data_IF_764119974173
#
_entry.id   IF_764119974173
#
_cell.length_a   1.000
_cell.length_b   1.000
_cell.length_c   1.000
_cell.angle_alpha   90.00
_cell.angle_beta   90.00
_cell.angle_gamma   90.00
#
_symmetry.space_group_name_H-M   'P 1'
#
loop_
_entity.id
_entity.type
_entity.pdbx_description
1 polymer ?
#
# COMPACT_ATOMS: atom_id res chain seq x y z
N UNK A 1 16.36 13.28 -33.59
CA UNK A 1 17.20 12.76 -32.69
C UNK A 1 16.43 11.42 -32.37
N UNK A 2 15.13 11.06 -32.80
CA UNK A 2 14.45 9.86 -32.43
C UNK A 2 15.07 9.02 -33.68
N UNK A 3 15.14 9.18 -34.52
CA UNK A 3 16.43 8.38 -35.68
C UNK A 3 17.42 7.95 -35.28
N UNK A 4 18.06 8.23 -33.82
CA UNK A 4 18.66 7.29 -33.07
C UNK A 4 18.81 5.97 -32.25
N UNK A 5 17.77 6.12 -31.89
CA UNK A 5 17.46 5.01 -30.92
C UNK A 5 16.94 3.47 -31.67
N UNK A 6 16.34 3.74 -33.09
CA UNK A 6 15.21 2.89 -33.58
C UNK A 6 15.58 1.84 -34.53
N UNK A 7 15.56 0.80 -34.56
CA UNK A 7 16.69 -0.80 -35.35
C UNK A 7 15.51 0.14 -37.12
N UNK A 8 16.28 -0.47 -37.83
CA UNK A 8 15.87 0.15 -39.35
C UNK A 8 14.68 -0.62 -40.08
N UNK A 9 14.51 -1.44 -39.06
CA UNK A 9 13.20 -2.83 -39.05
C UNK A 9 11.64 -1.66 -39.03
N UNK A 10 11.75 -0.76 -38.25
CA UNK A 10 10.60 0.02 -37.45
C UNK A 10 10.24 1.60 -38.41
N UNK A 11 9.24 1.78 -38.99
CA UNK A 11 9.20 3.08 -39.45
C UNK A 11 8.71 4.26 -38.53
N UNK A 12 10.04 5.06 -38.71
CA UNK A 12 9.77 6.21 -37.43
C UNK A 12 8.49 6.87 -37.62
N UNK A 13 8.12 7.10 -39.02
CA UNK A 13 7.03 7.82 -39.44
C UNK A 13 5.64 7.12 -39.02
N UNK A 14 5.41 5.74 -39.11
CA UNK A 14 4.46 5.35 -38.48
C UNK A 14 4.17 5.49 -36.63
N UNK A 15 5.68 5.23 -36.39
CA UNK A 15 5.44 5.58 -34.70
C UNK A 15 5.01 7.05 -34.77
N UNK A 16 5.42 7.96 -35.44
CA UNK A 16 5.35 9.61 -35.05
C UNK A 16 3.43 9.92 -34.96
N UNK A 17 3.03 8.97 -36.27
CA UNK A 17 1.38 9.58 -36.68
C UNK A 17 0.79 8.64 -35.45
N UNK A 18 1.31 7.58 -35.11
CA UNK A 18 0.70 6.81 -34.20
C UNK A 18 0.36 7.90 -32.75
N UNK A 19 1.54 8.27 -32.37
CA UNK A 19 1.51 9.08 -31.28
C UNK A 19 0.88 10.27 -31.17
N UNK A 20 0.93 11.25 -32.65
CA UNK A 20 0.01 12.44 -32.81
C UNK A 20 -1.15 11.78 -32.70
N UNK A 21 -1.52 10.95 -33.48
CA UNK A 21 -3.30 10.19 -33.01
C UNK A 21 -3.80 9.84 -31.86
N UNK A 22 -3.25 9.17 -31.09
CA UNK A 22 -3.20 9.12 -29.75
C UNK A 22 -2.75 10.45 -29.01
N UNK A 23 -2.59 11.09 -28.96
CA UNK A 23 -2.66 12.62 -28.56
C UNK A 23 -3.62 13.32 -28.65
N UNK A 24 -4.19 12.93 -29.73
CA UNK A 24 -5.06 14.03 -30.44
C UNK A 24 -6.66 13.32 -29.87
N UNK A 25 -6.76 11.92 -29.63
CA UNK A 25 -7.69 10.83 -29.02
C UNK A 25 -7.93 11.62 -27.98
N UNK A 26 -6.47 11.34 -26.93
CA UNK A 26 -6.58 11.49 -25.42
C UNK A 26 -7.21 13.14 -25.41
N UNK A 27 -6.73 14.60 -26.03
CA UNK A 27 -7.34 15.66 -26.13
C UNK A 27 -8.87 15.58 -26.01
N UNK A 28 -8.78 14.97 -27.07
CA UNK A 28 -10.87 14.95 -27.61
C UNK A 28 -11.33 14.61 -26.13
N UNK A 29 -10.48 13.08 -25.51
CA UNK A 29 -11.51 12.79 -24.23
C UNK A 29 -11.46 12.99 -23.26
N UNK A 30 -10.52 14.49 -23.31
CA UNK A 30 -9.97 14.92 -22.07
C UNK A 30 -10.69 16.36 -21.98
N UNK A 31 -11.20 16.99 -23.16
CA UNK A 31 -12.19 18.02 -23.51
C UNK A 31 -13.13 17.79 -22.66
N UNK A 32 -13.20 18.71 -21.93
CA UNK A 32 -14.61 19.27 -21.17
C UNK A 32 -14.71 18.05 -20.00
N UNK A 33 -13.90 17.57 -19.46
CA UNK A 33 -13.79 17.10 -18.09
C UNK A 33 -12.94 17.95 -17.22
N UNK A 34 -14.13 17.72 -15.58
CA UNK A 34 -13.71 19.01 -14.67
C UNK A 34 -12.90 17.99 -13.79
N UNK A 35 -12.69 18.29 -12.38
CA UNK A 35 -12.52 18.04 -11.35
C UNK A 35 -13.91 17.48 -10.31
N UNK A 36 -14.62 18.19 -10.58
CA UNK A 36 -16.26 18.09 -10.52
C UNK A 36 -16.99 16.67 -11.09
N UNK A 37 -16.83 16.86 -11.95
CA UNK A 37 -17.10 15.42 -12.61
C UNK A 37 -16.30 13.73 -12.33
N UNK A 38 -15.31 14.05 -11.35
CA UNK A 38 -15.11 13.19 -10.48
C UNK A 38 -16.55 12.56 -9.00
N UNK A 39 -16.95 13.74 -9.39
CA UNK A 39 -18.14 13.74 -7.88
C UNK A 39 -19.88 13.53 -8.25
N UNK A 40 -19.66 13.27 -9.29
CA UNK A 40 -21.26 13.00 -9.88
C UNK A 40 -21.46 11.55 -10.30
N UNK A 41 -22.47 11.09 -10.01
CA UNK A 41 -23.20 9.84 -9.77
C UNK A 41 -22.10 8.71 -9.92
N UNK A 42 -22.11 7.60 -10.89
CA UNK A 42 -21.24 6.51 -11.01
C UNK A 42 -19.68 6.82 -10.35
N UNK A 43 -19.17 8.12 -11.23
CA UNK A 43 -17.36 8.07 -11.10
C UNK A 43 -17.40 8.71 -9.61
N UNK A 44 -18.02 9.33 -8.92
CA UNK A 44 -17.72 9.55 -7.27
C UNK A 44 -17.88 8.29 -6.72
N UNK A 45 -18.76 7.29 -6.86
CA UNK A 45 -18.62 5.78 -6.25
C UNK A 45 -17.17 5.26 -6.57
N UNK A 46 -16.43 5.12 -7.66
CA UNK A 46 -15.33 4.74 -8.62
C UNK A 46 -14.27 5.73 -7.80
N UNK A 47 -14.27 6.94 -7.41
CA UNK A 47 -13.12 8.06 -7.35
C UNK A 47 -12.97 7.74 -5.95
N UNK A 48 -14.11 7.63 -4.68
CA UNK A 48 -14.32 6.89 -3.51
C UNK A 48 -13.65 6.02 -3.54
N UNK A 49 -14.32 4.71 -4.21
CA UNK A 49 -13.42 3.26 -3.92
C UNK A 49 -11.80 3.86 -4.45
N UNK A 50 -11.30 4.44 -4.99
CA UNK A 50 -9.75 4.25 -5.45
C UNK A 50 -9.20 5.10 -4.15
N UNK A 51 -9.66 6.19 -3.77
CA UNK A 51 -9.29 7.22 -2.33
C UNK A 51 -9.32 6.34 -1.44
N UNK A 52 -10.35 5.84 -0.93
CA UNK A 52 -10.04 4.76 0.19
C UNK A 52 -9.23 3.93 -0.04
N UNK A 53 -9.54 2.92 -1.03
CA UNK A 53 -8.04 1.99 -1.15
C UNK A 53 -6.73 2.35 -0.82
N UNK A 54 -6.76 3.86 -1.37
CA UNK A 54 -4.89 4.07 -1.31
C UNK A 54 -4.76 4.87 -0.05
N UNK A 55 -5.81 5.56 0.14
CA UNK A 55 -5.63 6.05 2.00
C UNK A 55 -5.53 4.67 2.89
N UNK A 56 -6.17 3.85 2.69
CA UNK A 56 -6.01 2.35 3.32
C UNK A 56 -4.36 2.15 3.52
N UNK A 57 -3.71 1.85 2.35
CA UNK A 57 -2.23 1.71 2.16
C UNK A 57 -1.60 2.52 2.90
N UNK A 58 -2.03 4.03 2.93
CA UNK A 58 -1.40 4.71 3.24
C UNK A 58 -1.83 4.45 5.43
N UNK A 59 -2.62 4.32 5.98
CA UNK A 59 -2.84 3.85 7.43
C UNK A 59 -1.91 3.02 7.60
N UNK A 60 -1.98 2.14 6.98
CA UNK A 60 -1.65 0.54 7.37
C UNK A 60 -0.24 -0.06 6.40
N UNK A 61 0.40 0.63 6.19
CA UNK A 61 1.20 -0.01 5.11
C UNK A 61 2.81 0.97 5.12
N UNK A 62 2.15 2.20 4.92
CA UNK A 62 3.93 3.33 4.75
C UNK A 62 4.59 3.22 5.94
N UNK A 63 3.61 3.88 7.33
CA UNK A 63 4.60 4.46 8.58
C UNK A 63 5.49 3.52 8.92
N UNK A 64 4.44 1.94 9.55
CA UNK A 64 5.22 1.22 10.04
C UNK A 64 6.57 0.55 9.26
N UNK A 65 6.70 0.14 7.82
CA UNK A 65 7.58 0.06 6.77
C UNK A 65 8.75 1.31 7.86
N UNK A 66 8.84 2.04 7.39
CA UNK A 66 9.99 3.39 7.48
C UNK A 66 10.83 3.71 9.45
N UNK A 67 9.78 2.67 10.36
CA UNK A 67 10.53 2.62 11.62
C UNK A 67 10.29 1.38 12.00
N UNK A 68 10.64 0.16 10.79
CA UNK A 68 10.46 -1.24 11.38
C UNK A 68 11.33 -1.48 12.32
N UNK A 69 12.90 -0.95 12.04
CA UNK A 69 13.87 -0.97 13.01
C UNK A 69 12.92 -0.77 14.65
N UNK A 70 13.14 0.65 14.61
CA UNK A 70 12.60 1.33 15.81
C UNK A 70 11.41 0.68 16.44
N UNK A 71 10.55 -0.15 15.73
CA UNK A 71 9.49 -0.78 16.12
C UNK A 71 10.19 -2.48 16.50
N UNK A 72 10.96 -3.08 15.92
CA UNK A 72 11.59 -4.05 16.58
C UNK A 72 12.63 -4.37 18.05
N UNK A 73 13.13 -2.85 18.34
CA UNK A 73 13.88 -2.46 18.97
C UNK A 73 13.06 -2.14 20.30
N UNK A 74 11.82 -1.01 20.13
CA UNK A 74 11.28 -1.37 21.14
C UNK A 74 10.24 -2.37 21.14
N UNK A 75 10.17 -3.33 20.37
CA UNK A 75 9.54 -4.78 20.63
C UNK A 75 10.90 -5.83 21.71
N UNK A 76 11.86 -5.29 22.35
CA UNK A 76 12.55 -5.56 23.08
C UNK A 76 13.79 -6.26 22.72
N UNK A 77 14.10 -6.34 20.98
CA UNK A 77 15.60 -6.47 20.58
C UNK A 77 16.29 -6.45 20.83
N UNK A 78 17.56 -6.52 20.70
CA UNK A 78 19.17 -5.78 20.44
C UNK A 78 18.84 -5.43 19.40
N UNK A 79 19.77 -3.95 19.00
CA UNK A 79 20.08 -3.38 18.13
C UNK A 79 20.60 -4.47 16.28
N UNK A 80 21.44 -5.35 17.06
CA UNK A 80 22.09 -6.17 16.47
C UNK A 80 20.85 -7.09 15.31
N UNK A 81 20.05 -7.76 16.18
CA UNK A 81 19.29 -8.49 15.91
C UNK A 81 17.79 -7.71 15.18
N UNK A 82 17.61 -6.59 15.64
CA UNK A 82 16.83 -5.67 14.78
C UNK A 82 17.08 -5.28 13.82
N UNK A 83 18.71 -4.95 13.04
CA UNK A 83 18.98 -5.04 11.98
C UNK A 83 18.97 -6.14 11.12
N UNK A 84 19.29 -7.42 11.64
CA UNK A 84 19.21 -8.53 10.85
C UNK A 84 17.51 -8.56 10.49
N UNK A 85 17.05 -8.82 11.13
CA UNK A 85 14.99 -8.79 11.19
C UNK A 85 15.16 -7.51 9.80
N UNK A 86 15.77 -6.75 10.15
CA UNK A 86 15.55 -5.38 9.44
C UNK A 86 15.51 -5.76 7.43
N UNK A 87 17.12 -6.69 7.57
CA UNK A 87 17.14 -7.14 6.49
C UNK A 87 16.44 -8.27 5.87
N UNK A 88 15.92 -9.32 6.62
CA UNK A 88 15.06 -10.11 6.62
C UNK A 88 13.64 -9.66 6.10
N UNK A 89 13.16 -8.56 6.67
CA UNK A 89 11.79 -7.77 5.95
C UNK A 89 11.94 -7.05 4.82
N UNK A 90 13.19 -7.03 4.37
CA UNK A 90 13.15 -6.56 2.85
C UNK A 90 13.04 -7.46 1.94
N UNK A 91 14.24 -8.37 2.06
CA UNK A 91 14.08 -9.49 1.10
C UNK A 91 12.70 -10.30 1.23
N UNK A 92 12.04 -10.36 2.29
CA UNK A 92 10.39 -11.03 2.64
C UNK A 92 9.27 -10.30 1.88
N UNK A 93 9.75 -8.65 1.89
CA UNK A 93 9.47 -7.80 0.53
C UNK A 93 9.67 -7.86 -0.82
N UNK A 94 10.80 -8.26 -1.01
CA UNK A 94 11.14 -8.90 -2.35
C UNK A 94 10.21 -9.89 -2.80
N UNK A 95 10.48 -10.91 -2.13
CA UNK A 95 9.91 -12.28 -2.59
C UNK A 95 7.85 -12.03 -2.67
N UNK A 96 7.67 -11.22 -1.42
CA UNK A 96 6.14 -11.09 -1.52
C UNK A 96 5.69 -10.33 -2.76
N UNK A 97 6.67 -9.51 -3.23
CA UNK A 97 6.51 -8.57 -4.49
C UNK A 97 6.57 -9.44 -5.91
N UNK A 98 7.32 -10.46 -5.92
CA UNK A 98 7.88 -11.36 -6.99
C UNK A 98 5.74 -12.34 -7.26
N UNK A 99 5.67 -12.78 -5.67
CA UNK A 99 4.23 -13.49 -5.41
C UNK A 99 3.22 -12.78 -6.03
N UNK A 100 3.05 -11.26 -6.12
CA UNK A 100 2.26 -11.01 -6.25
C UNK A 100 1.40 -11.11 -7.98
N UNK A 101 2.97 -11.21 -8.67
CA UNK A 101 2.08 -11.87 -10.32
C UNK A 101 1.04 -12.98 -10.35
N UNK A 102 1.72 -13.97 -9.51
CA UNK A 102 1.31 -15.21 -10.27
C UNK A 102 -0.29 -14.80 -9.06
N UNK A 103 -0.41 -14.84 -8.06
CA UNK A 103 -1.50 -14.32 -7.15
C UNK A 103 -2.67 -13.53 -8.06
N UNK A 104 -2.00 -12.06 -8.39
CA UNK A 104 -3.18 -11.70 -9.36
C UNK A 104 -3.71 -12.03 -10.87
N UNK A 105 -2.58 -12.87 -11.09
CA UNK A 105 -3.31 -13.61 -12.43
C UNK A 105 -4.09 -14.75 -12.34
N UNK A 106 -3.96 -15.18 -11.03
CA UNK A 106 -4.99 -16.72 -11.07
C UNK A 106 -6.09 -16.42 -10.37
N UNK A 107 -6.28 -15.74 -9.37
CA UNK A 107 -7.37 -15.05 -7.85
C UNK A 107 -8.44 -13.89 -8.49
N UNK A 108 -7.70 -13.15 -9.32
CA UNK A 108 -8.25 -11.96 -9.90
C UNK A 108 -8.07 -11.07 -8.52
N UNK A 109 -8.32 -9.58 -8.69
CA UNK A 109 -7.89 -8.48 -8.14
C UNK A 109 -8.36 -8.51 -6.50
N UNK A 110 -9.67 -8.52 -7.21
CA UNK A 110 -11.07 -7.93 -5.67
C UNK A 110 -11.14 -8.68 -4.79
N UNK A 111 -10.86 -10.35 -4.89
CA UNK A 111 -10.72 -11.47 -4.00
C UNK A 111 -9.03 -11.34 -3.32
N UNK A 112 -8.12 -10.88 -3.97
CA UNK A 112 -6.91 -10.56 -3.69
C UNK A 112 -6.52 -9.88 -2.67
N UNK A 113 -7.79 -8.86 -2.88
CA UNK A 113 -7.40 -7.34 -1.79
C UNK A 113 -8.28 -7.66 -0.65
N UNK A 114 -9.36 -8.24 -0.92
CA UNK A 114 -10.56 -8.62 0.20
C UNK A 114 -9.90 -9.50 1.39
N UNK A 115 -9.45 -10.96 0.92
CA UNK A 115 -8.33 -11.61 1.47
C UNK A 115 -7.62 -11.61 1.98
N UNK A 116 -6.56 -10.62 1.32
CA UNK A 116 -5.76 -10.33 1.98
C UNK A 116 -5.76 -9.14 3.34
N UNK A 117 -7.01 -8.28 3.08
CA UNK A 117 -7.54 -7.68 4.38
C UNK A 117 -7.94 -8.51 5.41
N UNK A 118 -8.07 -9.23 4.98
CA UNK A 118 -9.85 -9.81 6.05
C UNK A 118 -7.83 -10.92 7.07
N UNK A 119 -6.91 -11.80 5.86
CA UNK A 119 -5.44 -11.97 6.61
C UNK A 119 -5.05 -11.35 8.00
N UNK A 120 -5.04 -9.62 7.32
CA UNK A 120 -4.15 -8.79 7.36
C UNK A 120 -4.83 -8.43 8.89
N UNK A 121 -5.98 -8.76 9.60
CA UNK A 121 -6.84 -8.13 9.98
C UNK A 121 -6.39 -9.11 11.64
N UNK A 122 -6.90 -10.40 11.05
CA UNK A 122 -6.24 -11.54 11.90
C UNK A 122 -5.38 -11.06 12.46
N UNK A 123 -4.24 -11.33 11.76
CA UNK A 123 -2.63 -10.90 11.81
C UNK A 123 -2.55 -9.64 12.73
N UNK A 124 -3.03 -8.75 12.41
CA UNK A 124 -3.02 -7.24 13.23
C UNK A 124 -3.50 -7.82 14.71
N UNK A 125 -4.71 -8.30 14.89
CA UNK A 125 -5.43 -8.68 16.01
C UNK A 125 -4.42 -9.80 16.82
N UNK A 126 -3.46 -10.97 16.21
CA UNK A 126 -2.56 -11.82 16.74
C UNK A 126 -0.98 -10.64 17.27
N UNK A 127 -0.78 -9.59 16.70
CA UNK A 127 0.31 -9.01 16.87
C UNK A 127 -0.06 -7.96 18.57
N UNK A 128 -1.28 -7.32 18.30
CA UNK A 128 -1.85 -6.91 19.32
C UNK A 128 -1.85 -7.70 20.86
N UNK A 129 -2.27 -9.14 20.65
CA UNK A 129 -2.54 -9.95 21.66
C UNK A 129 -0.72 -10.29 21.84
N UNK A 130 0.16 -10.56 20.81
CA UNK A 130 1.31 -10.58 21.44
C UNK A 130 2.23 -9.36 22.45
N UNK A 131 1.62 -8.36 22.05
CA UNK A 131 1.94 -6.77 22.69
C UNK A 131 1.22 -6.91 24.22
N UNK A 132 0.66 -8.10 24.98
CA UNK A 132 0.13 -7.85 25.74
C UNK A 132 1.43 -8.25 26.76
N UNK A 133 2.03 -9.59 26.87
CA UNK A 133 2.77 -10.03 28.24
C UNK A 133 4.35 -8.60 28.92
N UNK A 134 4.28 -8.76 29.44
CA UNK A 134 5.87 -7.43 29.62
C UNK A 134 6.42 -8.36 28.50
N UNK A 135 7.85 -7.07 28.01
CA UNK A 135 8.99 -7.01 27.32
C UNK A 135 9.87 -7.78 28.04
N UNK A 136 9.84 -8.02 29.30
CA UNK A 136 11.13 -8.99 30.03
C UNK A 136 11.03 -10.49 29.95
N UNK A 137 10.20 -10.90 29.10
CA UNK A 137 9.76 -12.45 28.22
C UNK A 137 10.43 -12.71 27.16
N UNK A 138 11.83 -12.84 26.63
CA UNK A 138 12.62 -13.05 25.51
C UNK A 138 11.78 -13.88 24.64
N UNK A 139 10.92 -14.94 24.71
CA UNK A 139 10.12 -15.75 23.75
C UNK A 139 8.88 -14.58 23.34
N UNK A 140 8.29 -13.93 24.00
CA UNK A 140 7.24 -12.73 23.63
C UNK A 140 7.95 -11.97 22.60
N UNK A 141 9.26 -11.49 22.97
CA UNK A 141 9.62 -10.56 22.03
C UNK A 141 10.02 -10.80 20.55
N UNK A 142 10.53 -11.99 20.82
CA UNK A 142 10.36 -13.22 19.63
C UNK A 142 9.21 -13.36 18.74
N UNK A 143 8.06 -13.40 19.04
CA UNK A 143 6.65 -13.81 18.51
C UNK A 143 6.13 -12.75 18.01
N UNK A 144 6.39 -11.31 18.60
CA UNK A 144 5.40 -10.45 18.38
C UNK A 144 6.57 -9.55 16.86
N UNK A 145 7.83 -9.68 16.94
CA UNK A 145 9.09 -9.42 15.65
C UNK A 145 8.34 -10.35 14.62
N UNK A 146 8.82 -11.40 14.53
CA UNK A 146 7.93 -12.96 13.89
C UNK A 146 6.99 -12.47 12.88
N UNK A 147 5.53 -12.57 13.94
CA UNK A 147 4.21 -11.79 13.34
C UNK A 147 4.50 -10.51 12.63
N UNK A 148 5.07 -9.36 12.76
CA UNK A 148 5.14 -8.58 11.93
C UNK A 148 6.20 -8.72 10.84
N UNK A 149 6.73 -9.76 10.26
CA UNK A 149 7.77 -10.43 9.09
C UNK A 149 6.59 -10.84 8.57
N UNK A 150 5.78 -11.75 9.13
CA UNK A 150 4.51 -11.81 8.35
C UNK A 150 3.79 -11.71 7.99
N UNK A 151 3.07 -10.68 9.15
CA UNK A 151 2.52 -9.32 7.91
C UNK A 151 2.71 -8.90 7.18
N UNK A 152 4.39 -8.32 6.66
CA UNK A 152 4.58 -7.90 5.90
C UNK A 152 4.71 -8.85 4.55
N UNK A 153 4.89 -10.00 4.85
CA UNK A 153 4.86 -11.05 3.55
C UNK A 153 3.46 -11.19 3.00
N UNK A 154 2.14 -11.09 3.65
CA UNK A 154 0.95 -11.06 3.23
C UNK A 154 0.75 -9.37 2.72
N UNK A 155 1.02 -8.81 3.41
CA UNK A 155 0.75 -7.19 2.56
C UNK A 155 1.36 -6.91 1.07
N UNK A 156 2.32 -7.30 1.18
CA UNK A 156 3.64 -7.13 -0.13
C UNK A 156 2.45 -7.61 -1.55
N UNK A 157 2.36 -8.88 -1.44
CA UNK A 157 1.86 -9.80 -2.20
C UNK A 157 0.14 -9.04 -2.92
N UNK A 158 -0.69 -8.85 -1.71
CA UNK A 158 -1.78 -8.75 -1.51
C UNK A 158 -2.18 -7.08 -1.59
N UNK A 159 -2.36 -6.02 -0.72
CA UNK A 159 -2.70 -4.96 -0.78
C UNK A 159 -1.74 -3.95 -1.39
N UNK A 160 -0.21 -4.10 -1.01
CA UNK A 160 0.11 -3.41 -1.73
C UNK A 160 0.91 -4.01 -3.23
N UNK A 161 0.63 -4.76 -3.71
CA UNK A 161 0.37 -4.44 -5.48
C UNK A 161 -0.98 -4.15 -5.93
N UNK A 162 -2.03 -5.15 -5.28
CA UNK A 162 -3.64 -4.92 -5.95
C UNK A 162 -4.10 -3.23 -6.33
N UNK A 163 -3.06 -2.55 -4.96
CA UNK A 163 -4.06 -1.13 -4.84
C UNK A 163 -3.56 -0.57 -5.84
N UNK A 164 -2.62 -0.55 -6.69
CA UNK A 164 -2.16 0.05 -7.76
C UNK A 164 -3.01 -0.20 -9.08
N UNK A 165 -2.97 -2.01 -9.19
CA UNK A 165 -3.86 -2.40 -9.82
C UNK A 165 -4.92 -1.70 -10.14
N UNK A 166 -5.79 -1.74 -8.86
CA UNK A 166 -7.20 -1.10 -8.62
C UNK A 166 -7.45 -0.07 -8.88
N UNK A 167 -6.43 1.50 -8.81
CA UNK A 167 -6.26 2.78 -9.17
C UNK A 167 -6.70 3.50 -10.76
N UNK A 168 -5.74 2.18 -11.35
CA UNK A 168 -5.39 2.07 -12.76
C UNK A 168 -6.78 1.78 -13.62
N UNK A 169 -8.12 0.78 -12.49
CA UNK A 169 -8.60 0.03 -13.48
C UNK A 169 -10.38 0.86 -12.78
N UNK A 170 -10.15 1.48 -12.09
CA UNK A 170 -10.99 1.90 -11.53
C UNK A 170 -12.03 3.24 -11.89
N UNK A 171 -11.11 4.05 -12.47
CA UNK A 171 -11.19 5.35 -13.26
C UNK A 171 -11.95 5.12 -15.01
N UNK A 172 -12.67 5.79 -15.12
CA UNK A 172 -13.04 5.83 -16.59
C UNK A 172 -12.00 6.29 -17.51
N UNK A 173 -12.28 5.71 -18.53
CA UNK A 173 -10.86 6.26 -18.99
C UNK A 173 -10.74 8.13 -19.22
N UNK A 174 -11.87 8.49 -19.59
CA UNK A 174 -11.68 10.22 -19.97
C UNK A 174 -11.09 10.90 -18.36
N UNK A 175 -11.82 10.26 -16.68
CA UNK A 175 -11.44 10.77 -15.80
C UNK A 175 -10.17 9.96 -14.93
N UNK A 176 -9.61 9.01 -15.64
CA UNK A 176 -8.60 8.28 -14.47
C UNK A 176 -7.65 8.98 -14.42
N UNK A 177 -6.46 10.11 -15.08
CA UNK A 177 -5.59 10.87 -14.91
C UNK A 177 -5.83 11.65 -14.02
N UNK A 178 -7.54 12.50 -13.79
CA UNK A 178 -8.05 13.15 -12.57
C UNK A 178 -8.15 12.65 -11.00
N UNK A 179 -8.83 10.60 -11.24
CA UNK A 179 -9.26 10.29 -10.13
C UNK A 179 -7.76 9.00 -9.83
N UNK A 180 -7.06 9.21 -10.54
CA UNK A 180 -5.01 8.53 -9.72
C UNK A 180 -4.96 9.85 -9.02
N UNK A 181 -4.97 10.61 -9.79
CA UNK A 181 -4.30 12.53 -8.89
C UNK A 181 -5.42 12.53 -7.52
N UNK A 182 -6.23 12.64 -7.31
CA UNK A 182 -7.09 12.91 -6.27
C UNK A 182 -6.77 11.35 -5.19
N UNK A 183 -6.57 10.32 -5.75
CA UNK A 183 -6.23 9.10 -4.88
C UNK A 183 -5.04 8.89 -4.07
N UNK A 184 -3.90 9.79 -4.95
CA UNK A 184 -3.08 9.83 -4.87
C UNK A 184 -2.98 10.96 -3.65
N UNK A 185 -3.72 12.52 -3.85
CA UNK A 185 -3.33 13.70 -3.24
C UNK A 185 -4.01 13.28 -1.81
N UNK A 186 -5.12 11.62 -1.38
CA UNK A 186 -5.84 11.32 -0.38
C UNK A 186 -4.68 10.57 0.06
N UNK A 187 -4.06 10.04 -0.17
CA UNK A 187 -2.73 8.83 -0.17
C UNK A 187 -1.80 9.76 0.83
N UNK A 188 -1.68 11.00 0.16
CA UNK A 188 -0.57 11.41 1.25
C UNK A 188 -1.50 12.77 2.06
N UNK A 189 -2.16 13.05 2.00
CA UNK A 189 -3.15 13.85 3.66
C UNK A 189 -2.52 12.67 5.20
N UNK A 190 -3.72 11.35 4.28
CA UNK A 190 -3.36 10.59 5.29
C UNK A 190 -2.11 9.76 5.64
N UNK A 191 -1.05 9.69 5.20
CA UNK A 191 0.14 9.85 5.26
C UNK A 191 0.62 10.51 6.47
N UNK A 192 1.11 11.87 5.57
CA UNK A 192 1.45 13.18 6.49
C UNK A 192 0.53 12.93 8.16
N UNK A 193 -0.67 12.07 8.06
CA UNK A 193 -1.29 12.00 9.67
C UNK A 193 -1.06 11.09 10.36
N UNK A 194 -0.39 10.00 9.54
CA UNK A 194 0.06 8.81 10.39
C UNK A 194 1.41 8.98 10.46
N UNK A 195 2.18 9.42 9.49
CA UNK A 195 3.87 9.95 9.81
C UNK A 195 4.08 10.55 11.15
N UNK A 196 3.36 11.55 11.44
CA UNK A 196 2.88 12.41 12.47
C UNK A 196 2.58 11.26 14.01
N UNK A 197 1.25 10.33 13.95
CA UNK A 197 0.71 9.68 14.93
C UNK A 197 1.58 8.43 15.43
N UNK A 198 2.25 7.69 14.29
CA UNK A 198 2.85 6.71 14.70
C UNK A 198 3.80 6.26 15.34
N UNK A 199 5.12 7.55 15.24
CA UNK A 199 6.51 7.88 15.96
C UNK A 199 5.75 7.67 17.60
N UNK A 200 4.60 8.47 17.86
CA UNK A 200 4.00 8.81 19.38
C UNK A 200 3.62 7.55 19.87
N UNK A 201 2.96 7.08 18.94
CA UNK A 201 2.34 5.44 19.56
C UNK A 201 3.33 4.82 19.24
N UNK A 202 4.40 4.61 19.19
CA UNK A 202 5.74 4.07 19.21
C UNK A 202 6.16 4.54 20.71
N UNK A 203 6.48 5.89 20.82
CA UNK A 203 7.74 6.16 21.36
C UNK A 203 7.67 5.98 22.95
N UNK A 204 8.18 5.28 23.49
CA UNK A 204 8.47 5.08 24.91
C UNK A 204 8.12 6.12 26.15
N UNK A 205 8.14 7.29 26.00
CA UNK A 205 8.46 8.80 26.63
C UNK A 205 6.88 8.98 26.58
N UNK A 206 6.03 8.32 25.52
CA UNK A 206 4.86 9.13 25.29
C UNK A 206 3.63 8.34 25.24
N UNK A 207 3.01 7.69 24.19
CA UNK A 207 2.06 6.62 24.47
C UNK A 207 2.00 5.16 24.58
N UNK A 208 3.41 5.11 24.45
CA UNK A 208 4.06 3.46 24.78
C UNK A 208 3.05 2.43 24.59
N UNK A 209 2.73 2.39 22.99
CA UNK A 209 1.61 1.71 22.37
C UNK A 209 2.41 0.35 22.23
N UNK A 210 3.74 0.68 21.34
CA UNK A 210 4.69 -0.35 20.85
C UNK A 210 3.76 -1.81 20.09
N UNK A 211 3.87 -2.78 20.50
CA UNK A 211 2.94 -4.06 19.39
C UNK A 211 1.59 -3.55 19.93
N UNK A 212 0.98 -3.20 21.21
CA UNK A 212 -0.45 -2.76 21.25
C UNK A 212 -1.18 -2.11 20.57
N UNK A 213 -0.54 -1.44 19.33
CA UNK A 213 -1.15 -0.49 18.25
C UNK A 213 -1.16 -1.39 16.91
N UNK A 214 -1.40 -2.37 16.75
CA UNK A 214 -1.81 -3.27 16.39
C UNK A 214 -3.13 -3.47 16.20
N UNK A 215 -3.93 -3.40 17.34
CA UNK A 215 -5.15 -3.47 17.96
C UNK A 215 -6.23 -2.27 17.26
N UNK A 216 -4.74 -0.90 17.62
CA UNK A 216 -5.15 0.17 16.83
C UNK A 216 -5.92 0.16 14.84
N UNK A 217 -4.78 -0.41 14.56
CA UNK A 217 -4.58 -1.01 13.35
C UNK A 217 -5.43 -1.80 12.62
N UNK A 218 -5.68 -3.03 13.55
CA UNK A 218 -6.96 -3.76 13.60
C UNK A 218 -8.54 -3.34 13.47
N UNK A 219 -8.76 -2.97 14.24
CA UNK A 219 -9.85 -1.30 14.11
C UNK A 219 -10.33 -0.87 13.13
N UNK A 220 -8.90 -0.15 12.55
CA UNK A 220 -8.85 0.38 11.03
C UNK A 220 -9.17 -0.62 9.99
N UNK A 221 -8.69 -2.05 10.17
CA UNK A 221 -8.54 -2.56 8.76
C UNK A 221 -10.31 -3.38 8.77
N UNK A 222 -10.80 -3.42 10.04
CA UNK A 222 -11.88 -3.88 9.51
C UNK A 222 -13.20 -2.94 9.45
N UNK A 223 -12.95 -1.93 9.82
CA UNK A 223 -13.56 -0.57 9.39
C UNK A 223 -13.64 -0.80 7.69
N UNK A 224 -12.42 -0.72 6.54
CA UNK A 224 -11.91 -0.90 5.68
C UNK A 224 -12.72 -2.01 4.41
N UNK A 225 -12.57 -3.17 5.71
CA UNK A 225 -13.38 -4.80 4.98
C UNK A 225 -14.91 -4.50 4.97
N UNK A 226 -15.57 -3.84 5.29
CA UNK A 226 -17.35 -3.08 5.09
C UNK A 226 -17.30 -2.26 3.95
#
# INVERSE_FOLDING_TARGET
>A
MIRRITDDSIDAKKVLAMIVHTTELEIETETGTSYFDCFKGTDLRRTEIACVAYGFQALIGNPLQGMTTYFFEQAGLSPDNAFKFNIGNNATSFVGTMLSWPLLYYFGRRTVYGGGMALMTVLYFAIGIAGIPPITYTDANWARTSLLVIYLFVYCPSVGATVYAIIGEVGASRLRSKTVALARSTYCLVAIVMNIIVPYMLNPMEWNWSAKSGFFFAGLSIFCLI
#
